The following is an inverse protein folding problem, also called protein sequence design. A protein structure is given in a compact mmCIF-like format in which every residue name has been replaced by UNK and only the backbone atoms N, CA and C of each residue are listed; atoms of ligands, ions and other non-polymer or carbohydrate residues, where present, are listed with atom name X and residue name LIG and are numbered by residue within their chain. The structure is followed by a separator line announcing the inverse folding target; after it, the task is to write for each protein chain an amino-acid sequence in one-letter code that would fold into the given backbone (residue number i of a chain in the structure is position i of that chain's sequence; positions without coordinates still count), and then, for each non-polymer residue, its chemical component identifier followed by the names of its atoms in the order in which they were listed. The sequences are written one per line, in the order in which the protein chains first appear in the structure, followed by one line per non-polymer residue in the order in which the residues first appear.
data_IF_519532684170
#
_entry.id   IF_519532684170
#
_cell.length_a   1.000
_cell.length_b   1.000
_cell.length_c   1.000
_cell.angle_alpha   90.00
_cell.angle_beta   90.00
_cell.angle_gamma   90.00
#
_symmetry.space_group_name_H-M   'P 1'
#
loop_
_entity.id
_entity.type
_entity.pdbx_description
1 polymer ?
#
# COMPACT_ATOMS: atom_id res chain seq x y z
N UNK A 1 -81.73 1.32 3.31
CA UNK A 1 -83.03 1.36 4.07
C UNK A 1 -82.93 0.00 4.68
N UNK A 2 -83.55 -0.18 5.31
CA UNK A 2 -83.79 -1.31 6.86
C UNK A 2 -84.92 -2.60 6.77
N UNK A 3 -84.68 -3.33 6.82
CA UNK A 3 -86.05 -4.88 7.62
C UNK A 3 -84.92 -5.79 8.23
N UNK A 4 -84.92 -6.67 9.16
CA UNK A 4 -86.93 -6.53 9.94
C UNK A 4 -85.91 -7.96 10.85
N UNK A 5 -86.77 -7.86 12.25
CA UNK A 5 -86.70 -8.24 13.62
C UNK A 5 -86.67 -9.88 13.16
N UNK A 6 -86.56 -10.55 14.24
CA UNK A 6 -87.01 -11.09 15.05
C UNK A 6 -85.89 -12.18 15.70
N UNK A 7 -85.98 -12.29 16.79
CA UNK A 7 -86.26 -12.63 18.84
C UNK A 7 -86.46 -14.36 18.65
N UNK A 8 -85.78 -14.85 19.94
CA UNK A 8 -86.22 -15.67 20.79
C UNK A 8 -85.19 -15.50 22.13
N UNK A 9 -85.12 -15.38 23.42
CA UNK A 9 -85.18 -16.29 24.74
C UNK A 9 -85.98 -17.14 24.96
N UNK A 10 -85.27 -18.26 25.24
CA UNK A 10 -85.08 -18.47 27.21
C UNK A 10 -85.13 -19.69 27.46
N UNK A 11 -85.06 -19.89 28.89
CA UNK A 11 -84.95 -21.48 29.50
C UNK A 11 -83.97 -22.29 30.16
N UNK A 12 -83.33 -22.59 31.51
CA UNK A 12 -84.29 -22.49 32.79
C UNK A 12 -83.33 -23.59 33.35
N UNK A 13 -82.81 -22.99 34.42
CA UNK A 13 -82.69 -24.23 35.86
C UNK A 13 -81.59 -25.63 35.78
N UNK A 14 -81.34 -25.27 36.43
CA UNK A 14 -80.29 -26.62 37.79
C UNK A 14 -80.17 -28.21 38.02
N UNK A 15 -79.07 -28.43 38.20
CA UNK A 15 -79.22 -29.22 39.06
C UNK A 15 -77.71 -28.90 39.90
N UNK A 16 -77.48 -29.66 40.91
CA UNK A 16 -76.88 -29.72 42.32
C UNK A 16 -76.10 -31.09 42.27
N UNK A 17 -74.90 -30.85 43.00
CA UNK A 17 -74.24 -32.11 43.80
C UNK A 17 -73.16 -32.65 42.90
N UNK A 18 -71.84 -33.10 43.36
CA UNK A 18 -70.93 -33.21 44.52
C UNK A 18 -69.33 -33.21 44.53
N UNK A 19 -68.68 -33.08 45.41
CA UNK A 19 -67.67 -33.71 45.13
C UNK A 19 -66.50 -33.05 44.84
N UNK A 20 -65.85 -32.20 45.53
CA UNK A 20 -64.18 -31.95 45.66
C UNK A 20 -63.60 -33.23 45.23
N UNK A 21 -62.31 -33.46 44.50
CA UNK A 21 -61.18 -33.62 44.53
C UNK A 21 -59.60 -32.57 44.74
N UNK A 22 -58.84 -33.61 45.36
CA UNK A 22 -57.87 -33.26 46.46
C UNK A 22 -56.54 -32.22 44.93
N UNK A 23 -55.75 -31.17 45.82
CA UNK A 23 -55.22 -30.37 44.91
C UNK A 23 -54.16 -30.97 44.61
N UNK A 24 -53.59 -32.34 44.68
CA UNK A 24 -52.34 -33.33 44.74
C UNK A 24 -52.09 -33.60 43.84
N UNK A 25 -52.45 -33.83 42.10
CA UNK A 25 -52.04 -34.94 41.13
C UNK A 25 -51.92 -33.84 40.29
N UNK A 26 -52.06 -32.55 39.89
CA UNK A 26 -51.85 -31.73 38.71
C UNK A 26 -50.12 -30.74 38.90
N UNK A 27 -50.25 -30.86 39.65
CA UNK A 27 -48.24 -30.33 39.94
C UNK A 27 -47.16 -31.27 39.29
N UNK A 28 -47.71 -32.82 39.32
CA UNK A 28 -46.85 -33.64 38.63
C UNK A 28 -46.88 -33.79 37.20
N UNK A 29 -48.16 -33.75 36.83
CA UNK A 29 -48.11 -33.70 35.53
C UNK A 29 -47.47 -32.66 34.76
N UNK A 30 -47.70 -31.30 35.24
CA UNK A 30 -46.99 -29.74 34.77
C UNK A 30 -45.56 -30.16 34.69
N UNK A 31 -45.06 -30.46 35.54
CA UNK A 31 -43.71 -30.71 35.92
C UNK A 31 -43.26 -31.53 34.88
N UNK A 32 -44.09 -32.70 34.16
CA UNK A 32 -43.41 -33.62 33.27
C UNK A 32 -43.62 -33.63 32.04
N UNK A 33 -44.53 -32.25 31.94
CA UNK A 33 -44.64 -31.76 30.60
C UNK A 33 -43.87 -30.87 30.33
N UNK A 34 -43.13 -29.80 31.12
CA UNK A 34 -42.41 -29.19 30.92
C UNK A 34 -40.69 -29.59 30.93
N UNK A 35 -40.63 -31.34 31.64
CA UNK A 35 -39.23 -31.45 31.50
C UNK A 35 -39.44 -32.30 29.90
N UNK A 36 -40.23 -32.52 29.27
CA UNK A 36 -40.17 -33.39 28.10
C UNK A 36 -40.29 -32.13 26.74
N UNK A 37 -41.17 -31.06 27.22
CA UNK A 37 -40.36 -30.08 26.01
C UNK A 37 -39.38 -29.49 26.17
N UNK A 38 -38.20 -29.04 27.17
CA UNK A 38 -36.99 -28.99 27.30
C UNK A 38 -36.37 -30.00 26.77
N UNK A 39 -36.66 -31.34 27.06
CA UNK A 39 -36.10 -32.77 26.24
C UNK A 39 -35.65 -32.45 24.96
N UNK A 40 -36.62 -32.26 24.33
CA UNK A 40 -37.44 -32.46 23.02
C UNK A 40 -36.70 -30.98 21.76
N UNK A 41 -36.49 -29.90 22.61
CA UNK A 41 -36.09 -28.54 22.56
C UNK A 41 -34.27 -28.86 22.43
N UNK A 42 -33.55 -29.52 22.98
CA UNK A 42 -32.79 -29.90 23.48
C UNK A 42 -31.71 -30.81 22.26
N UNK A 43 -32.92 -31.69 21.60
CA UNK A 43 -32.07 -32.72 20.86
C UNK A 43 -31.64 -32.48 18.90
N UNK A 44 -32.52 -31.45 18.86
CA UNK A 44 -32.39 -30.77 17.29
C UNK A 44 -31.06 -29.68 17.59
N UNK A 45 -29.92 -29.98 18.16
CA UNK A 45 -28.72 -29.40 17.72
C UNK A 45 -28.53 -30.04 16.04
N UNK A 46 -28.75 -29.19 15.33
CA UNK A 46 -28.21 -29.21 14.06
C UNK A 46 -27.06 -29.13 13.65
N UNK A 47 -26.32 -29.67 13.70
CA UNK A 47 -25.12 -29.43 13.08
C UNK A 47 -24.96 -28.30 12.57
N UNK A 48 -23.98 -27.04 12.88
CA UNK A 48 -23.59 -25.81 12.31
C UNK A 48 -23.45 -26.13 10.86
N UNK A 49 -24.55 -26.27 10.17
CA UNK A 49 -24.18 -26.09 8.32
C UNK A 49 -22.86 -25.05 8.38
N UNK A 50 -21.89 -25.45 8.29
CA UNK A 50 -20.49 -24.40 7.66
C UNK A 50 -20.94 -23.32 6.74
N UNK A 51 -21.35 -22.59 6.78
CA UNK A 51 -22.18 -21.78 5.93
C UNK A 51 -20.55 -20.94 5.52
N UNK A 52 -20.17 -21.20 3.75
CA UNK A 52 -19.86 -20.25 3.06
C UNK A 52 -19.11 -19.31 3.36
N UNK A 53 -18.29 -18.78 3.76
CA UNK A 53 -17.31 -17.51 4.63
C UNK A 53 -17.85 -16.34 3.52
N UNK A 54 -18.23 -15.27 4.38
CA UNK A 54 -19.13 -14.12 3.27
C UNK A 54 -17.71 -13.98 2.16
N UNK A 55 -17.76 -14.00 1.63
CA UNK A 55 -16.64 -12.93 0.21
C UNK A 55 -17.09 -12.42 0.10
N UNK A 56 -16.78 -11.16 0.46
CA UNK A 56 -16.99 -9.90 -0.36
C UNK A 56 -16.54 -9.84 -2.04
N UNK A 57 -18.02 -9.09 -2.45
CA UNK A 57 -17.34 -9.49 -4.44
C UNK A 57 -16.09 -8.64 -4.73
N UNK A 58 -15.41 -9.35 -5.48
CA UNK A 58 -14.30 -8.64 -5.84
C UNK A 58 -14.29 -8.46 -7.67
N UNK A 59 -14.16 -7.01 -8.26
CA UNK A 59 -14.50 -6.87 -9.23
C UNK A 59 -13.23 -7.19 -9.96
N UNK A 60 -13.61 -7.78 -11.22
CA UNK A 60 -12.50 -8.57 -12.13
C UNK A 60 -12.92 -7.34 -13.27
N UNK A 61 -11.60 -6.96 -13.64
CA UNK A 61 -11.23 -6.44 -14.36
C UNK A 61 -11.06 -7.03 -15.86
N UNK A 62 -11.76 -7.12 -17.15
CA UNK A 62 -11.40 -7.55 -17.91
C UNK A 62 -10.28 -7.15 -18.89
N UNK A 63 -9.44 -6.42 -18.24
CA UNK A 63 -7.97 -6.41 -18.99
C UNK A 63 -7.17 -7.11 -19.71
N UNK A 64 -6.58 -7.23 -20.77
CA UNK A 64 -5.72 -8.05 -21.46
C UNK A 64 -4.65 -8.38 -20.71
N UNK A 65 -4.14 -7.53 -19.67
CA UNK A 65 -2.81 -8.45 -19.36
C UNK A 65 -2.57 -9.08 -17.86
N UNK A 66 -2.10 -10.39 -18.51
CA UNK A 66 -1.94 -11.48 -17.97
C UNK A 66 -1.38 -11.47 -16.60
N UNK A 67 -1.65 -11.68 -15.79
CA UNK A 67 -1.00 -11.97 -13.91
C UNK A 67 0.25 -13.28 -14.44
N UNK A 68 1.51 -12.40 -14.21
CA UNK A 68 2.72 -13.03 -14.08
C UNK A 68 3.11 -14.29 -13.47
N UNK A 69 1.99 -15.24 -14.02
CA UNK A 69 2.48 -17.05 -13.49
C UNK A 69 3.35 -17.45 -12.80
N UNK A 70 4.55 -17.02 -13.67
CA UNK A 70 5.70 -17.52 -13.61
C UNK A 70 6.76 -16.64 -12.08
N UNK A 71 6.48 -16.10 -11.39
CA UNK A 71 7.00 -15.34 -10.90
C UNK A 71 8.38 -15.75 -9.79
N UNK A 72 8.47 -17.56 -9.75
CA UNK A 72 9.81 -18.15 -9.52
C UNK A 72 11.04 -17.60 -10.59
N UNK A 73 10.69 -18.25 -11.56
CA UNK A 73 11.42 -18.33 -12.70
C UNK A 73 11.43 -17.01 -13.06
N UNK A 74 11.02 -15.80 -13.73
CA UNK A 74 11.77 -14.50 -13.45
C UNK A 74 12.47 -13.90 -12.28
N UNK A 75 12.36 -14.92 -11.15
CA UNK A 75 13.44 -14.25 -10.40
C UNK A 75 14.46 -15.07 -9.95
N UNK A 76 14.72 -16.30 -10.50
CA UNK A 76 15.39 -16.95 -11.23
C UNK A 76 16.60 -16.32 -12.70
N UNK A 77 15.91 -16.11 -13.22
CA UNK A 77 16.79 -15.30 -14.31
C UNK A 77 17.27 -13.97 -14.14
N UNK A 78 16.78 -13.29 -13.20
CA UNK A 78 17.34 -11.71 -12.34
C UNK A 78 18.26 -12.52 -11.34
N UNK A 79 18.55 -13.24 -10.89
CA UNK A 79 19.63 -14.22 -10.55
C UNK A 79 20.75 -14.18 -10.96
N UNK A 80 20.18 -15.19 -12.06
CA UNK A 80 21.20 -15.60 -12.99
C UNK A 80 22.33 -14.96 -14.10
N UNK A 81 21.58 -13.73 -14.44
CA UNK A 81 21.93 -12.63 -15.21
C UNK A 81 22.81 -11.80 -13.89
N UNK A 82 22.19 -11.44 -12.79
CA UNK A 82 23.66 -10.53 -11.76
C UNK A 82 24.39 -11.18 -11.64
N UNK A 83 24.85 -13.04 -11.05
CA UNK A 83 25.97 -13.98 -11.01
C UNK A 83 26.77 -13.82 -12.32
N UNK A 84 26.28 -13.90 -13.48
CA UNK A 84 27.01 -13.52 -14.56
C UNK A 84 27.56 -12.46 -14.56
N UNK A 85 26.71 -11.19 -14.36
CA UNK A 85 27.60 -9.97 -14.44
C UNK A 85 28.49 -9.66 -13.54
N UNK A 86 28.55 -10.40 -12.36
CA UNK A 86 29.44 -10.42 -11.12
C UNK A 86 30.62 -11.06 -11.40
N UNK A 87 30.87 -12.33 -12.51
CA UNK A 87 31.97 -13.20 -13.34
C UNK A 87 32.58 -12.58 -13.99
N UNK A 88 32.08 -11.53 -14.66
CA UNK A 88 32.98 -10.16 -15.60
C UNK A 88 34.03 -10.02 -14.73
N UNK A 89 35.98 -9.83 -15.14
CA UNK A 89 36.78 -9.24 -14.83
C UNK A 89 36.77 -7.86 -14.65
N UNK A 90 37.22 -7.12 -13.87
CA UNK A 90 37.50 -6.08 -13.54
C UNK A 90 36.34 -4.80 -13.78
N UNK A 91 35.05 -5.32 -12.50
CA UNK A 91 33.87 -4.70 -12.36
C UNK A 91 34.16 -3.87 -11.41
N UNK A 92 33.16 -2.83 -10.80
CA UNK A 92 32.80 -2.41 -10.16
C UNK A 92 31.66 -2.89 -9.62
N UNK A 93 31.11 -2.93 -8.41
CA UNK A 93 29.73 -3.06 -7.59
C UNK A 93 29.30 -2.04 -6.59
N UNK A 94 28.76 -0.96 -7.23
CA UNK A 94 28.05 -0.15 -6.09
C UNK A 94 26.63 -0.38 -5.62
N UNK A 95 26.31 0.35 -4.42
CA UNK A 95 25.43 0.42 -3.89
C UNK A 95 24.89 1.63 -3.76
N UNK A 96 23.55 1.70 -4.64
CA UNK A 96 22.98 3.23 -4.56
C UNK A 96 21.97 3.42 -3.53
N UNK A 97 22.09 4.33 -2.92
CA UNK A 97 20.89 4.94 -1.93
C UNK A 97 19.88 5.75 -2.69
N UNK A 98 18.17 5.04 -2.70
CA UNK A 98 17.73 6.31 -3.44
C UNK A 98 16.59 6.65 -2.75
N UNK A 99 16.68 8.12 -1.75
CA UNK A 99 16.43 9.07 -1.18
C UNK A 99 14.70 9.40 -1.98
N UNK A 100 15.24 10.24 -3.14
CA UNK A 100 13.89 10.39 -4.47
C UNK A 100 13.87 9.88 -5.40
N UNK A 101 12.92 8.52 -5.22
CA UNK A 101 13.06 7.82 -6.59
C UNK A 101 12.13 8.95 -7.94
N UNK A 102 12.41 8.93 -8.95
CA UNK A 102 11.35 9.45 -10.29
C UNK A 102 12.07 8.32 -11.25
N UNK A 103 10.68 7.57 -11.96
CA UNK A 103 11.38 6.79 -12.80
C UNK A 103 11.82 7.11 -14.26
N UNK A 104 11.29 8.25 -14.58
CA UNK A 104 12.33 9.41 -15.70
C UNK A 104 13.78 9.47 -15.27
N UNK A 105 13.59 10.31 -14.56
CA UNK A 105 14.97 10.48 -13.92
C UNK A 105 15.88 8.92 -14.05
N UNK A 106 15.53 8.15 -13.46
CA UNK A 106 16.27 6.81 -13.28
C UNK A 106 16.56 5.94 -14.53
N UNK A 107 15.53 6.08 -15.54
CA UNK A 107 15.84 6.03 -17.08
C UNK A 107 17.03 6.64 -17.59
N UNK A 108 17.23 8.03 -17.38
CA UNK A 108 17.71 8.61 -17.79
C UNK A 108 19.14 8.56 -17.51
N UNK A 109 19.56 7.96 -16.33
CA UNK A 109 20.34 7.73 -15.46
C UNK A 109 20.74 6.48 -16.02
N UNK A 110 19.83 5.31 -15.65
CA UNK A 110 20.20 3.88 -17.06
C UNK A 110 20.54 4.10 -18.50
N UNK A 111 20.36 5.38 -19.42
CA UNK A 111 20.73 5.66 -20.66
C UNK A 111 22.08 6.01 -20.09
N UNK A 112 22.36 6.70 -19.39
CA UNK A 112 24.13 7.21 -18.95
C UNK A 112 25.14 6.11 -19.22
N UNK A 113 24.91 5.42 -18.23
CA UNK A 113 25.57 4.27 -17.65
C UNK A 113 25.77 2.94 -18.61
N UNK A 114 24.16 2.47 -19.29
CA UNK A 114 23.98 1.85 -20.06
C UNK A 114 25.33 1.86 -21.71
N UNK A 115 25.83 2.89 -22.17
CA UNK A 115 26.90 3.39 -22.90
C UNK A 115 28.27 2.70 -22.20
N UNK A 116 28.45 2.79 -21.14
CA UNK A 116 29.51 2.83 -20.92
C UNK A 116 29.79 1.01 -20.13
N UNK A 117 28.54 0.16 -20.40
CA UNK A 117 28.13 -1.05 -20.35
C UNK A 117 27.65 -1.21 -18.76
N UNK A 118 27.79 -0.30 -18.19
CA UNK A 118 26.51 -0.32 -16.73
C UNK A 118 25.43 -1.13 -16.57
N UNK A 119 24.88 -1.77 -15.75
CA UNK A 119 23.83 -2.19 -15.75
C UNK A 119 23.32 -2.17 -14.28
N UNK A 120 22.15 -1.65 -14.01
CA UNK A 120 21.07 -1.35 -12.83
C UNK A 120 20.39 -2.74 -12.14
N UNK A 121 20.40 -3.04 -11.16
CA UNK A 121 19.46 -3.75 -10.19
C UNK A 121 18.66 -3.40 -9.98
N UNK A 122 17.15 -3.53 -10.09
CA UNK A 122 16.39 -2.41 -9.24
C UNK A 122 15.06 -3.83 -8.92
N UNK A 123 15.02 -4.16 -7.62
CA UNK A 123 14.87 -5.48 -7.01
C UNK A 123 14.52 -5.44 -6.37
N UNK A 124 13.84 -6.54 -5.19
CA UNK A 124 13.51 -7.17 -4.20
C UNK A 124 15.18 -6.83 -3.08
N UNK A 125 15.32 -6.43 -1.99
CA UNK A 125 16.92 -5.80 -1.58
C UNK A 125 17.39 -7.83 -1.32
N UNK A 126 16.25 -8.35 -0.55
CA UNK A 126 16.45 -9.87 -0.37
C UNK A 126 17.10 -10.69 -1.40
N UNK A 127 16.66 -10.49 -2.93
CA UNK A 127 17.40 -11.59 -4.06
C UNK A 127 18.45 -11.22 -3.99
N UNK A 128 18.57 -9.48 -4.38
CA UNK A 128 20.31 -9.40 -4.69
C UNK A 128 21.59 -9.31 -3.40
N UNK A 129 20.87 -10.05 -2.57
CA UNK A 129 21.69 -10.12 -1.24
C UNK A 129 21.83 -11.96 -1.74
N UNK A 130 20.73 -12.70 -2.04
CA UNK A 130 21.00 -14.22 -2.40
C UNK A 130 22.02 -14.40 -3.04
N UNK A 131 21.87 -12.99 -4.32
CA UNK A 131 22.85 -13.29 -5.95
C UNK A 131 23.89 -13.70 -5.42
N UNK A 132 24.57 -12.18 -4.60
CA UNK A 132 25.83 -11.65 -3.42
C UNK A 132 26.30 -12.45 -3.23
N UNK A 133 25.52 -13.64 -1.70
CA UNK A 133 25.73 -14.43 -0.91
C UNK A 133 25.54 -13.15 0.43
N UNK A 134 24.97 -14.33 1.36
CA UNK A 134 24.84 -13.10 2.34
C UNK A 134 25.89 -13.74 3.88
N UNK A 135 26.63 -13.97 3.54
CA UNK A 135 27.57 -14.75 4.33
C UNK A 135 28.98 -15.09 3.58
N UNK A 136 29.92 -15.03 4.54
CA UNK A 136 31.68 -15.53 3.89
C UNK A 136 31.53 -17.22 3.35
N UNK A 137 30.73 -17.52 4.02
CA UNK A 137 30.93 -19.27 3.35
C UNK A 137 29.87 -19.30 2.03
N UNK A 138 29.21 -18.34 1.38
CA UNK A 138 28.03 -17.98 0.57
C UNK A 138 28.19 -17.30 -0.77
N UNK A 139 29.86 -16.51 -0.57
CA UNK A 139 30.10 -15.25 -1.14
C UNK A 139 30.38 -15.99 -2.70
N UNK A 140 29.66 -14.95 -3.44
CA UNK A 140 30.53 -15.31 -4.73
C UNK A 140 31.92 -14.78 -4.88
N UNK A 141 32.37 -13.69 -4.30
CA UNK A 141 33.93 -13.18 -4.18
C UNK A 141 34.16 -12.92 -3.20
N UNK A 142 35.48 -12.78 -3.01
CA UNK A 142 36.08 -12.07 -1.65
C UNK A 142 35.34 -10.91 -1.13
N UNK A 143 34.46 -10.53 -0.15
CA UNK A 143 34.45 -9.47 0.96
C UNK A 143 32.67 -8.87 0.10
N UNK A 144 32.54 -9.66 -1.18
CA UNK A 144 30.80 -9.02 -1.55
C UNK A 144 29.57 -8.96 -0.92
N UNK A 145 29.96 -10.08 0.51
CA UNK A 145 29.15 -10.65 1.75
C UNK A 145 28.72 -8.79 2.28
N UNK A 146 30.18 -8.07 2.19
CA UNK A 146 29.77 -6.57 2.85
C UNK A 146 28.44 -5.63 1.94
N UNK A 147 28.76 -5.80 0.73
CA UNK A 147 27.47 -5.24 0.01
C UNK A 147 26.36 -5.56 0.34
N UNK A 148 26.35 -7.12 0.35
CA UNK A 148 24.83 -7.40 0.64
C UNK A 148 24.14 -6.52 1.94
N UNK A 149 25.57 -6.90 3.06
CA UNK A 149 24.56 -6.01 4.19
C UNK A 149 24.41 -4.69 3.87
N UNK A 150 24.66 -3.38 2.99
CA UNK A 150 24.29 -2.36 2.71
C UNK A 150 22.83 -2.39 1.69
N UNK A 151 22.32 -3.68 1.46
CA UNK A 151 20.80 -3.47 0.44
C UNK A 151 20.14 -3.54 1.81
N UNK A 152 19.80 -2.50 2.22
CA UNK A 152 18.72 -2.19 3.93
C UNK A 152 17.68 -0.78 3.22
N UNK A 153 16.59 -1.05 2.84
CA UNK A 153 15.40 -0.20 2.38
C UNK A 153 15.57 0.17 0.95
N UNK A 154 15.36 1.41 0.30
CA UNK A 154 15.42 1.82 -1.24
C UNK A 154 16.73 1.44 -1.90
N UNK A 155 17.11 0.49 -2.00
CA UNK A 155 18.58 0.46 -2.50
C UNK A 155 18.30 -0.13 -3.87
N UNK A 156 19.84 0.16 -4.95
CA UNK A 156 19.71 -0.22 -6.14
C UNK A 156 21.16 -0.54 -6.17
N UNK A 157 21.35 -1.29 -6.77
CA UNK A 157 23.02 -2.10 -7.37
C UNK A 157 23.42 -1.76 -8.72
N UNK A 158 24.32 -0.94 -8.89
CA UNK A 158 24.84 -0.87 -10.43
C UNK A 158 26.36 -1.31 -10.25
N UNK A 159 26.37 -2.52 -11.31
CA UNK A 159 27.49 -3.10 -11.97
C UNK A 159 27.96 -2.24 -13.01
N UNK A 160 29.19 -1.88 -13.04
CA UNK A 160 30.17 -1.41 -14.28
C UNK A 160 31.32 -1.00 -14.46
N UNK A 161 32.03 -0.98 -15.36
CA UNK A 161 33.37 -0.68 -15.10
C UNK A 161 33.94 0.48 -15.13
N UNK A 162 32.77 1.20 -15.01
CA UNK A 162 33.43 2.88 -14.81
C UNK A 162 33.95 3.16 -13.08
N UNK A 163 35.10 3.68 -13.23
CA UNK A 163 35.62 3.98 -11.66
C UNK A 163 35.20 5.13 -10.45
N UNK A 164 35.40 4.84 -9.25
CA UNK A 164 34.57 5.22 -8.03
C UNK A 164 33.92 7.08 -8.71
N UNK A 165 35.20 7.59 -9.11
CA UNK A 165 35.47 8.93 -9.33
C UNK A 165 34.01 9.43 -10.06
N UNK A 166 33.73 8.77 -11.10
CA UNK A 166 33.12 9.12 -12.29
C UNK A 166 31.83 8.84 -11.81
N UNK A 167 31.57 8.01 -11.03
CA UNK A 167 29.79 7.32 -10.80
C UNK A 167 29.50 8.40 -9.54
N UNK A 168 30.43 9.27 -8.18
CA UNK A 168 29.86 9.77 -7.25
C UNK A 168 29.83 11.05 -7.87
N UNK A 169 31.10 11.91 -8.59
CA UNK A 169 30.42 12.62 -9.42
C UNK A 169 29.42 12.91 -9.97
N UNK A 170 28.89 12.03 -11.11
CA UNK A 170 28.14 12.05 -11.88
C UNK A 170 26.30 12.00 -10.90
N UNK A 171 26.25 11.30 -9.77
CA UNK A 171 25.17 11.15 -8.57
C UNK A 171 25.37 12.95 -8.02
N UNK A 172 26.45 12.90 -7.70
CA UNK A 172 26.37 14.53 -7.08
C UNK A 172 25.55 15.56 -7.91
N UNK A 173 26.19 15.34 -9.37
CA UNK A 173 25.78 16.45 -10.42
C UNK A 173 24.56 16.75 -10.91
N UNK A 174 23.97 14.98 -11.12
CA UNK A 174 22.51 14.59 -11.28
C UNK A 174 21.24 15.01 -10.49
N UNK A 175 21.06 15.97 -10.18
CA UNK A 175 20.09 15.80 -9.39
C UNK A 175 19.04 17.29 -10.16
N UNK A 176 18.49 16.65 -11.03
CA UNK A 176 17.25 17.40 -11.95
C UNK A 176 16.17 17.51 -10.74
N UNK A 177 14.76 18.62 -10.90
CA UNK A 177 13.87 18.84 -10.01
C UNK A 177 12.60 17.85 -10.54
N UNK A 178 11.99 17.67 -8.91
CA UNK A 178 11.32 16.60 -8.76
C UNK A 178 10.35 17.05 -7.83
N UNK A 179 8.88 16.40 -7.97
CA UNK A 179 8.01 16.05 -6.95
C UNK A 179 8.04 15.55 -5.53
N UNK A 180 8.42 16.31 -4.52
CA UNK A 180 8.28 16.10 -3.59
C UNK A 180 6.90 15.01 -2.87
N UNK A 181 7.78 14.16 -2.33
CA UNK A 181 6.79 12.99 -1.91
C UNK A 181 6.56 12.88 -0.24
N UNK A 182 5.29 12.48 -0.04
CA UNK A 182 4.97 12.43 1.57
C UNK A 182 5.74 11.93 2.28
N UNK A 183 6.12 12.55 3.61
CA UNK A 183 6.75 12.87 4.30
C UNK A 183 8.58 12.45 4.02
N UNK A 184 8.71 13.18 3.08
CA UNK A 184 9.71 13.60 2.98
C UNK A 184 10.16 15.27 3.68
N UNK A 185 11.39 15.60 3.95
CA UNK A 185 10.92 17.74 4.63
C UNK A 185 11.32 17.97 2.99
N UNK A 186 10.29 19.31 3.03
CA UNK A 186 10.77 20.31 2.23
C UNK A 186 12.09 21.47 2.57
N UNK A 187 12.37 21.70 1.21
CA UNK A 187 13.61 22.45 1.32
C UNK A 187 13.29 24.20 1.10
N UNK A 188 11.82 24.20 1.03
CA UNK A 188 11.38 26.15 0.57
C UNK A 188 10.28 25.79 0.90
N UNK A 189 10.14 27.24 1.38
CA UNK A 189 8.45 26.93 1.94
C UNK A 189 7.88 27.53 0.65
N UNK A 190 7.05 27.15 0.30
CA UNK A 190 5.63 27.46 -0.42
C UNK A 190 4.17 27.37 0.21
N UNK A 191 3.55 28.44 -0.35
CA UNK A 191 2.38 29.08 0.22
C UNK A 191 1.73 29.26 -1.17
N UNK A 192 0.42 29.51 -1.58
CA UNK A 192 -0.59 29.54 -1.99
C UNK A 192 -1.29 30.54 -1.42
N UNK A 193 -1.05 32.09 -2.62
CA UNK A 193 -2.35 32.99 -1.49
C UNK A 193 -3.40 33.32 -2.42
N UNK A 194 -4.44 34.14 -1.05
CA UNK A 194 -5.62 34.00 -1.78
C UNK A 194 -5.57 35.10 -3.24
N UNK A 195 -6.57 35.08 -3.98
CA UNK A 195 -6.79 35.63 -5.45
C UNK A 195 -5.29 34.55 -6.32
N UNK A 196 -5.00 33.95 -5.85
CA UNK A 196 -3.90 33.06 -7.16
C UNK A 196 -4.73 32.52 -8.00
N UNK A 197 -4.67 32.42 -8.95
CA UNK A 197 -5.33 31.46 -10.30
C UNK A 197 -4.43 30.55 -10.44
N UNK A 198 -5.01 29.16 -9.71
CA UNK A 198 -4.32 27.95 -10.14
C UNK A 198 -4.54 27.03 -11.66
N UNK A 199 -3.38 27.02 -12.08
CA UNK A 199 -2.90 25.74 -13.38
C UNK A 199 -3.46 25.29 -13.50
N UNK A 200 -4.85 24.80 -13.54
CA UNK A 200 -5.53 23.20 -13.38
C UNK A 200 -6.63 23.09 -14.17
N UNK A 201 -7.24 22.50 -14.85
CA UNK A 201 -8.59 22.37 -15.39
C UNK A 201 -9.46 22.51 -14.47
N UNK A 202 -10.38 22.86 -14.49
CA UNK A 202 -11.81 22.95 -13.73
C UNK A 202 -12.61 21.65 -13.49
N UNK A 203 -12.19 20.47 -14.86
CA UNK A 203 -12.30 18.78 -14.05
C UNK A 203 -12.06 18.28 -12.76
N UNK A 204 -10.96 18.89 -12.76
CA UNK A 204 -10.01 18.04 -10.70
C UNK A 204 -10.39 19.27 -10.12
N UNK A 205 -11.96 19.95 -9.93
CA UNK A 205 -12.45 20.67 -8.78
C UNK A 205 -12.48 19.82 -7.57
N UNK A 206 -13.25 18.82 -7.89
CA UNK A 206 -13.63 17.64 -6.89
C UNK A 206 -12.48 17.24 -6.04
N UNK A 207 -11.60 17.25 -6.62
CA UNK A 207 -9.79 16.50 -6.21
C UNK A 207 -9.29 17.43 -5.48
N UNK A 208 -9.59 19.10 -5.66
CA UNK A 208 -9.27 19.90 -4.73
C UNK A 208 -10.09 20.27 -3.59
N UNK A 209 -11.11 19.95 -3.78
CA UNK A 209 -12.17 19.84 -2.67
C UNK A 209 -12.07 18.80 -1.82
N UNK A 210 -11.26 17.94 -1.90
CA UNK A 210 -10.96 16.66 -1.34
C UNK A 210 -9.87 17.01 -0.11
N UNK A 211 -9.04 17.61 -0.88
CA UNK A 211 -7.70 18.40 -0.55
C UNK A 211 -8.12 19.51 0.51
N UNK A 212 -9.44 20.11 0.45
CA UNK A 212 -9.47 21.50 1.46
C UNK A 212 -8.81 22.92 1.39
N UNK A 213 -9.06 22.76 -0.42
CA UNK A 213 -8.58 23.54 -0.86
C UNK A 213 -9.97 24.78 -1.00
N UNK A 214 -9.87 26.26 -1.11
CA UNK A 214 -11.15 27.04 -0.68
C UNK A 214 -10.86 27.66 -2.06
N UNK A 215 -11.72 27.84 -2.89
CA UNK A 215 -11.90 28.69 -4.46
C UNK A 215 -12.81 28.85 -5.05
N UNK A 216 -12.74 29.43 -5.69
CA UNK A 216 -13.82 30.29 -6.78
C UNK A 216 -13.49 29.56 -8.59
N UNK A 217 -14.48 29.63 -9.00
CA UNK A 217 -14.45 29.29 -10.67
C UNK A 217 -15.37 30.65 -10.89
N UNK A 218 -14.19 31.17 -11.85
CA UNK A 218 -14.14 32.78 -12.22
C UNK A 218 -13.76 32.40 -13.58
N UNK A 219 -14.47 32.79 -14.88
CA UNK A 219 -13.70 32.39 -16.94
C UNK A 219 -13.42 31.48 -16.99
N UNK A 220 -14.05 30.22 -16.58
CA UNK A 220 -12.94 28.91 -16.45
C UNK A 220 -11.98 28.97 -15.59
N UNK A 221 -11.43 29.62 -15.09
CA UNK A 221 -9.93 29.88 -14.07
C UNK A 221 -10.64 29.09 -12.55
N UNK A 222 -9.86 28.36 -11.79
CA UNK A 222 -9.80 28.43 -10.66
C UNK A 222 -9.29 29.28 -9.69
N UNK A 223 -9.38 30.24 -8.93
CA UNK A 223 -9.37 30.98 -7.76
C UNK A 223 -8.97 30.99 -6.54
N UNK A 224 -7.90 31.03 -5.77
CA UNK A 224 -8.02 30.84 -4.74
C UNK A 224 -8.63 31.31 -3.52
N UNK A 225 -9.55 31.61 -2.62
CA UNK A 225 -10.60 32.77 -1.90
C UNK A 225 -8.91 32.51 -0.73
N UNK A 226 -8.38 31.57 -0.45
CA UNK A 226 -7.94 31.24 1.32
C UNK A 226 -6.30 31.36 0.97
N UNK A 227 -5.42 31.92 1.77
CA UNK A 227 -3.88 31.33 2.05
C UNK A 227 -3.90 30.06 2.24
N UNK A 228 -3.26 29.46 1.81
CA UNK A 228 -2.69 27.84 1.88
C UNK A 228 -1.65 27.52 2.00
N UNK A 229 -1.15 26.99 3.03
CA UNK A 229 0.60 26.08 2.89
C UNK A 229 0.51 25.35 2.13
N UNK A 230 1.27 24.98 1.85
CA UNK A 230 1.51 23.85 1.31
C UNK A 230 2.96 23.04 1.49
N UNK A 231 3.95 23.87 1.62
CA UNK A 231 5.15 23.15 2.62
C UNK A 231 5.62 24.29 3.14
N UNK A 232 6.37 24.05 4.44
CA UNK A 232 7.44 24.33 5.10
C UNK A 232 8.51 24.15 5.04
N UNK A 233 9.93 24.75 4.92
CA UNK A 233 11.11 24.82 5.36
C UNK A 233 11.75 23.78 6.44
N UNK A 234 12.07 22.46 6.17
CA UNK A 234 12.82 21.55 7.64
C UNK A 234 11.05 21.09 8.06
N UNK A 235 10.05 20.96 7.29
CA UNK A 235 8.77 20.41 8.29
C UNK A 235 8.68 19.41 6.90
N UNK A 236 8.08 18.00 7.67
CA UNK A 236 7.21 16.95 6.69
C UNK A 236 6.00 17.59 5.86
N UNK A 237 6.84 16.67 4.53
CA UNK A 237 5.53 17.18 3.50
C UNK A 237 3.84 16.10 3.88
N UNK A 238 2.81 16.91 4.11
CA UNK A 238 1.65 16.03 4.13
C UNK A 238 1.53 15.12 2.87
N UNK A 239 0.38 14.51 2.81
CA UNK A 239 0.04 13.42 2.35
C UNK A 239 -1.12 14.06 0.86
N UNK A 240 -1.73 15.09 0.99
CA UNK A 240 -2.47 15.72 0.91
C UNK A 240 -1.78 17.07 -0.37
N UNK A 241 -0.70 17.71 0.78
CA UNK A 241 -0.07 19.02 0.17
C UNK A 241 0.87 18.26 -1.36
N UNK A 242 1.62 17.28 -0.58
CA UNK A 242 2.08 16.78 -1.76
C UNK A 242 1.83 16.45 -2.59
N UNK A 243 0.33 15.77 -3.00
CA UNK A 243 -0.63 15.30 -4.01
C UNK A 243 -0.92 16.63 -5.02
N UNK A 244 -1.58 18.11 -4.19
CA UNK A 244 -1.47 19.01 -4.72
C UNK A 244 -0.26 19.98 -5.32
N UNK A 245 0.61 19.86 -4.64
CA UNK A 245 1.58 20.08 -5.49
C UNK A 245 2.00 19.85 -6.86
N UNK A 246 1.85 18.21 -6.63
CA UNK A 246 1.84 17.34 -8.04
C UNK A 246 1.16 18.09 -9.00
N UNK A 247 -0.04 17.98 -8.81
CA UNK A 247 -1.60 18.62 -9.58
C UNK A 247 -1.03 20.15 -10.48
N UNK A 248 -0.52 21.11 -9.04
CA UNK A 248 0.14 22.46 -9.93
C UNK A 248 1.42 22.22 -10.41
N UNK A 249 1.74 21.40 -11.19
CA UNK A 249 3.10 21.07 -11.44
C UNK A 249 4.48 21.89 -10.62
N UNK A 250 4.60 21.63 -9.33
CA UNK A 250 5.42 22.47 -8.59
C UNK A 250 6.13 21.18 -8.26
N UNK A 251 7.53 21.71 -8.69
CA UNK A 251 9.06 20.43 -8.24
C UNK A 251 9.79 21.36 -7.67
N UNK A 252 9.79 20.35 -6.10
CA UNK A 252 10.16 21.22 -4.83
C UNK A 252 11.14 20.55 -4.49
N UNK A 253 11.57 19.23 -4.81
CA UNK A 253 12.49 18.27 -4.55
C UNK A 253 13.41 17.91 -5.49
N UNK A 254 14.42 17.47 -5.08
CA UNK A 254 15.50 17.06 -5.78
C UNK A 254 15.26 15.89 -5.98
N UNK A 255 15.54 15.32 -7.07
CA UNK A 255 16.56 14.02 -7.41
C UNK A 255 17.39 13.61 -6.73
N UNK A 256 17.44 12.67 -5.76
CA UNK A 256 18.73 12.54 -5.40
C UNK A 256 19.36 10.99 -4.99
N UNK A 257 20.00 10.63 -5.84
CA UNK A 257 20.68 9.12 -5.47
C UNK A 257 22.31 9.21 -4.48
N UNK A 258 22.51 8.81 -3.60
CA UNK A 258 23.42 8.62 -3.07
C UNK A 258 24.18 7.49 -3.08
N UNK A 259 25.87 7.19 -3.50
CA UNK A 259 26.42 6.25 -3.18
C UNK A 259 26.84 5.57 -2.20
N UNK A 260 26.78 4.57 -1.40
CA UNK A 260 26.95 4.06 -0.35
C UNK A 260 28.43 3.51 0.33
N UNK A 261 28.93 3.00 -1.40
CA UNK A 261 29.67 1.93 -1.25
C UNK A 261 30.22 1.11 -1.96
N UNK A 262 31.02 0.71 -2.55
CA UNK A 262 31.39 -0.14 -3.63
C UNK A 262 32.68 -1.27 -3.37
N UNK A 263 32.12 -2.25 -4.44
CA UNK A 263 33.12 -3.58 -3.98
C UNK A 263 34.32 -3.44 -5.46
N UNK A 264 35.39 -4.00 -5.35
CA UNK A 264 36.51 -3.86 -6.68
C UNK A 264 37.41 -4.61 -6.46
N UNK A 265 37.35 -5.63 -6.80
CA UNK A 265 38.83 -7.03 -6.65
C UNK A 265 39.02 -7.57 -5.34
N UNK A 266 37.87 -7.65 -5.15
CA UNK A 266 38.25 -8.50 -3.29
C UNK A 266 38.35 -7.42 -2.81
N UNK A 267 38.26 -6.13 -2.68
CA UNK A 267 38.08 -5.03 -1.41
C UNK A 267 36.57 -4.36 -1.60
N UNK A 268 36.40 -4.01 -0.42
CA UNK A 268 34.58 -2.99 0.13
C UNK A 268 35.13 -1.79 0.44
N UNK A 269 35.08 -1.12 0.00
CA UNK A 269 34.84 0.44 0.31
C UNK A 269 33.78 0.66 0.75
N UNK A 270 33.62 1.42 1.98
CA UNK A 270 32.43 2.35 2.28
C UNK A 270 32.17 3.70 2.56
N UNK A 271 31.78 4.21 1.67
CA UNK A 271 31.28 5.85 1.71
C UNK A 271 30.50 6.32 2.42
N UNK A 272 29.73 6.02 3.08
CA UNK A 272 28.88 6.15 4.33
C UNK A 272 29.90 7.35 5.33
N UNK A 273 29.80 8.50 5.46
CA UNK A 273 30.16 8.84 6.61
C UNK A 273 29.49 8.44 7.82
N UNK A 274 30.32 8.34 8.61
CA UNK A 274 29.74 7.98 10.24
C UNK A 274 29.50 9.09 10.85
#
# INVERSE_FOLDING_TARGET
MATKRVLLKEKRKSNKQNGKPSKLSFTKLEARAETLHKRHCRRLILKPLKMPKSKRNTVISLTKVKKKLNKKEMKNVKLTELKKMIEIPNIYIYVLDVRTHSNNNLKNAIEYFKTSGGKFFIGKNKLMQLALGSSNKSEVKPNVSKISQLLVGNRILLITKDAPLRVIKFFNEYQPDEYIKHGNISTQDVTLKCGDILKVPVSMQKDLQKRRVNFDIVDEKIILRENKVLAEKNKLVSIENAKLLRMLNMKIAKFDIAVLGYWYFNNFVSLMHK
#
